data_IF_746463608672
#
_entry.id   IF_746463608672
#
_cell.length_a   1.000
_cell.length_b   1.000
_cell.length_c   1.000
_cell.angle_alpha   90.00
_cell.angle_beta   90.00
_cell.angle_gamma   90.00
#
_symmetry.space_group_name_H-M   'P 1'
#
loop_
_entity.id
_entity.type
_entity.pdbx_description
1 polymer ?
#
# COMPACT_ATOMS: atom_id res chain seq x y z
N UNK A 1 16.34 9.93 -7.85
CA UNK A 1 15.11 8.96 -8.44
C UNK A 1 14.45 10.44 -8.90
N UNK A 2 13.91 10.76 -9.83
CA UNK A 2 13.04 11.89 -10.95
C UNK A 2 11.59 12.17 -9.99
N UNK A 3 11.54 11.01 -8.62
CA UNK A 3 10.00 11.34 -8.15
C UNK A 3 10.51 11.58 -6.43
N UNK A 4 9.66 12.18 -5.98
CA UNK A 4 9.51 12.14 -4.44
C UNK A 4 9.38 11.05 -3.51
N UNK A 5 9.21 10.49 -2.45
CA UNK A 5 9.48 9.48 -1.86
C UNK A 5 7.95 9.56 -1.61
N UNK A 6 6.68 10.24 -1.58
CA UNK A 6 5.40 10.29 -1.69
C UNK A 6 5.03 9.99 -3.11
N UNK A 7 5.26 10.58 -3.78
CA UNK A 7 4.94 10.02 -5.47
C UNK A 7 4.79 8.96 -5.80
N UNK A 8 6.37 8.07 -5.44
CA UNK A 8 6.46 6.96 -5.30
C UNK A 8 5.82 5.87 -5.21
N UNK A 9 5.48 6.47 -3.26
CA UNK A 9 4.28 5.44 -2.82
C UNK A 9 3.00 5.28 -3.65
N UNK A 10 2.79 6.51 -3.75
CA UNK A 10 1.49 6.50 -4.20
C UNK A 10 1.07 6.03 -6.29
N UNK A 11 1.96 6.28 -6.60
CA UNK A 11 2.44 5.41 -7.86
C UNK A 11 2.50 3.98 -7.56
N UNK A 12 3.11 3.49 -6.55
CA UNK A 12 3.22 2.12 -6.30
C UNK A 12 2.30 1.45 -5.35
N UNK A 13 1.16 1.99 -5.26
CA UNK A 13 -0.23 1.73 -4.60
C UNK A 13 -1.75 2.28 -5.04
N UNK A 14 -2.40 3.52 -5.22
CA UNK A 14 -3.07 4.12 -5.73
C UNK A 14 -2.93 4.09 -7.08
N UNK A 15 -1.94 4.37 -7.62
CA UNK A 15 -1.68 4.80 -8.95
C UNK A 15 -1.56 3.23 -9.90
N UNK A 16 -0.85 2.03 -8.98
CA UNK A 16 -1.27 0.33 -9.21
C UNK A 16 -2.97 0.40 -9.70
N UNK A 17 -3.53 0.66 -8.67
CA UNK A 17 -4.74 0.30 -8.34
C UNK A 17 -5.65 0.66 -9.36
N UNK A 18 -5.79 2.39 -9.64
CA UNK A 18 -5.97 2.90 -10.89
C UNK A 18 -5.88 2.18 -12.24
N UNK A 19 -4.17 2.48 -12.55
CA UNK A 19 -4.06 1.44 -13.77
C UNK A 19 -4.76 0.14 -14.16
N UNK A 20 -5.44 -0.41 -13.09
CA UNK A 20 -5.95 -1.84 -13.24
C UNK A 20 -7.33 -1.51 -13.24
N UNK A 21 -7.96 0.00 -12.79
CA UNK A 21 -9.71 0.12 -12.53
C UNK A 21 -10.14 -0.49 -11.40
N UNK A 22 -9.24 -0.68 -10.14
CA UNK A 22 -9.66 -1.80 -8.86
C UNK A 22 -9.18 -0.14 -7.75
N UNK A 23 -9.16 0.64 -7.98
CA UNK A 23 -9.12 2.17 -7.23
C UNK A 23 -10.53 2.60 -6.52
N UNK A 24 -11.55 2.40 -7.33
CA UNK A 24 -13.23 2.53 -6.76
C UNK A 24 -13.69 0.97 -6.39
N UNK A 25 -14.58 0.94 -5.95
CA UNK A 25 -15.27 -0.31 -5.71
C UNK A 25 -16.45 0.08 -4.81
N UNK A 26 -17.27 -0.93 -4.40
CA UNK A 26 -18.20 -1.55 -3.06
C UNK A 26 -17.73 -2.33 -2.01
N UNK A 27 -17.84 -1.89 -0.44
CA UNK A 27 -17.66 -2.51 0.65
C UNK A 27 -18.66 -4.22 0.30
N UNK A 28 -17.69 -4.59 -0.58
CA UNK A 28 -18.18 -6.22 -0.46
C UNK A 28 -17.47 -6.47 -1.17
N UNK A 29 -17.24 -7.68 -0.21
CA UNK A 29 -15.91 -8.84 -0.59
C UNK A 29 -15.86 -9.11 -1.69
N UNK A 30 -14.22 -9.58 -2.78
CA UNK A 30 -14.07 -9.34 -4.09
C UNK A 30 -13.99 -8.08 -5.11
N UNK A 31 -15.40 -6.78 -4.19
CA UNK A 31 -15.29 -5.64 -5.20
C UNK A 31 -14.72 -4.71 -4.28
N UNK A 32 -14.05 -4.96 -3.22
CA UNK A 32 -13.54 -3.58 -2.19
C UNK A 32 -12.40 -3.28 -3.10
N UNK A 33 -12.02 -1.89 -3.28
CA UNK A 33 -11.22 -0.72 -3.57
C UNK A 33 -9.66 -1.27 -3.24
N UNK A 34 -8.69 -1.07 -3.77
CA UNK A 34 -7.48 -1.38 -3.19
C UNK A 34 -6.57 -0.10 -3.55
N UNK A 35 -5.32 0.06 -2.82
CA UNK A 35 -4.43 0.86 -3.27
C UNK A 35 -4.57 2.20 -2.67
N UNK A 36 -5.49 2.27 -1.45
CA UNK A 36 -5.79 3.82 -0.24
C UNK A 36 -6.18 2.88 1.00
N UNK A 37 -5.61 3.89 1.99
CA UNK A 37 -6.34 3.26 3.03
C UNK A 37 -7.98 4.12 3.23
N UNK A 38 -8.98 3.91 2.98
CA UNK A 38 -10.02 4.35 3.22
C UNK A 38 -11.21 3.15 3.95
N UNK A 39 -11.87 4.14 4.55
CA UNK A 39 -13.30 2.78 5.20
C UNK A 39 -13.75 2.47 3.48
N UNK A 40 -14.31 1.00 4.02
CA UNK A 40 -15.08 -0.02 2.58
C UNK A 40 -14.12 -0.51 1.26
N UNK A 41 -12.60 0.27 1.75
CA UNK A 41 -11.27 -0.42 0.92
C UNK A 41 -10.86 -2.07 1.64
N UNK A 42 -10.33 -2.89 0.46
CA UNK A 42 -10.17 -3.69 1.05
C UNK A 42 -9.02 -3.83 2.19
N UNK A 43 -8.69 -4.37 3.43
CA UNK A 43 -7.77 -4.28 4.15
C UNK A 43 -6.13 -4.61 3.79
N UNK A 44 -5.64 -4.25 2.78
CA UNK A 44 -4.40 -4.78 2.46
C UNK A 44 -3.31 -3.58 2.78
N UNK A 45 -2.36 -4.06 3.55
CA UNK A 45 -1.53 -3.23 4.55
C UNK A 45 -0.39 -3.71 4.36
N UNK A 46 0.76 -2.56 4.61
CA UNK A 46 2.10 -2.88 4.82
C UNK A 46 2.58 -2.27 5.63
N UNK A 47 3.28 -2.37 7.03
CA UNK A 47 3.20 -1.89 8.63
C UNK A 47 5.03 -1.87 8.31
N UNK A 48 5.71 -0.41 8.15
CA UNK A 48 7.30 -0.57 8.55
C UNK A 48 7.79 -0.58 9.69
N UNK A 49 8.58 -1.46 9.97
CA UNK A 49 9.85 -1.19 10.93
C UNK A 49 10.46 -0.05 11.06
N UNK A 50 9.68 1.40 10.75
CA UNK A 50 10.31 2.42 10.50
C UNK A 50 9.60 3.77 10.99
N UNK A 51 10.47 5.18 11.13
CA UNK A 51 9.54 5.72 12.11
C UNK A 51 8.75 6.88 10.41
N UNK A 52 9.30 6.33 9.26
CA UNK A 52 8.36 7.39 7.82
C UNK A 52 8.50 6.39 6.82
N UNK A 53 7.99 6.63 5.63
CA UNK A 53 8.14 5.69 4.00
C UNK A 53 9.44 6.45 3.45
N UNK A 54 9.88 7.28 3.69
CA UNK A 54 11.07 7.70 3.24
C UNK A 54 12.44 6.60 3.21
N UNK A 55 12.32 6.05 4.43
CA UNK A 55 13.22 4.92 4.85
C UNK A 55 12.99 4.03 3.55
N UNK A 56 12.50 3.98 2.62
CA UNK A 56 12.13 3.00 1.51
C UNK A 56 13.33 3.63 0.55
N UNK A 57 13.42 4.70 0.56
CA UNK A 57 14.35 5.15 -0.63
C UNK A 57 16.09 5.14 -0.15
N UNK A 58 16.25 5.07 0.95
CA UNK A 58 17.59 5.25 1.32
C UNK A 58 18.21 4.16 2.02
N UNK A 59 17.14 3.17 2.40
CA UNK A 59 17.38 1.56 3.40
C UNK A 59 17.35 0.48 2.01
N UNK A 60 17.48 0.49 1.16
CA UNK A 60 16.99 -0.35 -0.10
C UNK A 60 17.99 -1.46 0.72
N UNK A 61 17.00 -3.43 0.57
CA UNK A 61 17.38 -4.44 1.09
C UNK A 61 17.77 -4.61 2.38
N UNK A 62 17.02 -4.15 3.05
CA UNK A 62 17.36 -3.96 4.30
C UNK A 62 15.40 -4.13 5.38
N UNK A 63 15.83 -5.66 6.00
CA UNK A 63 14.18 -6.16 6.35
C UNK A 63 13.61 -4.82 7.15
N UNK A 64 12.89 -3.90 6.51
CA UNK A 64 12.03 -3.24 7.48
C UNK A 64 10.61 -3.66 7.29
N UNK A 65 10.28 -4.41 6.81
CA UNK A 65 8.53 -5.01 7.60
C UNK A 65 8.72 -5.45 8.57
N UNK A 66 8.02 -4.78 9.39
CA UNK A 66 6.79 -4.91 10.50
C UNK A 66 6.06 -6.27 10.39
N UNK A 67 4.97 -5.79 9.53
CA UNK A 67 4.23 -6.68 9.38
C UNK A 67 3.12 -6.65 8.06
N UNK A 68 2.25 -7.50 7.30
CA UNK A 68 2.02 -7.61 6.45
C UNK A 68 0.19 -7.92 6.26
N UNK A 69 -0.70 -7.11 6.24
CA UNK A 69 -1.96 -8.10 5.67
C UNK A 69 -2.65 -8.30 4.44
N UNK A 70 -3.10 -8.87 4.18
CA UNK A 70 -3.74 -9.36 2.72
C UNK A 70 -5.50 -9.51 2.86
N UNK A 71 -6.19 -8.57 2.93
CA UNK A 71 -7.95 -8.83 3.12
C UNK A 71 -7.92 -8.87 4.52
N UNK A 72 -7.28 -8.11 5.34
CA UNK A 72 -7.58 -8.15 7.16
C UNK A 72 -7.19 -9.27 7.51
N UNK A 73 -6.08 -10.27 7.28
CA UNK A 73 -5.57 -11.21 7.16
C UNK A 73 -4.09 -10.81 7.39
N UNK A 74 -3.38 -10.98 8.78
CA UNK A 74 -1.63 -10.95 8.38
C UNK A 74 -1.09 -12.28 7.72
N UNK A 75 -0.04 -11.67 7.04
CA UNK A 75 0.64 -12.31 6.05
C UNK A 75 1.96 -12.44 6.63
N UNK A 76 2.38 -11.77 6.96
CA UNK A 76 4.00 -11.89 7.30
C UNK A 76 3.93 -10.82 9.03
#
# INVERSE_FOLDING_TARGET
MHLSVHEAVRAATYGGALALGRESGNDVDGERAVGSITVGHRADLHMLKAPSATHLAYRPGIPLTFAVWRAGVRAV
#
